data_IF_302914495950
#
_entry.id   IF_302914495950
#
_cell.length_a   1.000
_cell.length_b   1.000
_cell.length_c   1.000
_cell.angle_alpha   90.00
_cell.angle_beta   90.00
_cell.angle_gamma   90.00
#
_symmetry.space_group_name_H-M   'P 1'
#
loop_
_entity.id
_entity.type
_entity.pdbx_description
1 polymer ?
#
# COMPACT_ATOMS: atom_id res chain seq x y z
N UNK A 1 -62.62 53.41 6.99
CA UNK A 1 -63.44 51.86 7.30
C UNK A 1 -61.93 50.97 6.96
N UNK A 2 -61.56 50.06 8.27
CA UNK A 2 -60.51 49.39 8.32
C UNK A 2 -60.22 48.27 7.73
N UNK A 3 -59.72 47.89 7.39
CA UNK A 3 -59.65 46.19 6.93
C UNK A 3 -58.49 45.31 7.17
N UNK A 4 -57.37 44.80 8.60
CA UNK A 4 -56.77 44.12 8.24
C UNK A 4 -56.88 42.61 8.15
N UNK A 5 -56.07 42.29 6.91
CA UNK A 5 -55.43 41.07 7.25
C UNK A 5 -54.37 40.99 6.85
N UNK A 6 -54.83 39.76 8.13
CA UNK A 6 -53.75 38.45 9.21
C UNK A 6 -52.44 37.91 7.81
N UNK A 7 -51.76 38.15 8.09
CA UNK A 7 -50.64 37.28 7.19
C UNK A 7 -50.07 35.93 7.67
N UNK A 8 -51.02 35.05 7.39
CA UNK A 8 -50.45 33.42 8.20
C UNK A 8 -48.82 33.41 7.46
N UNK A 9 -48.08 33.22 8.52
CA UNK A 9 -46.94 32.80 8.22
C UNK A 9 -46.34 31.32 8.44
N UNK A 10 -46.64 30.42 6.99
CA UNK A 10 -46.09 29.16 7.09
C UNK A 10 -44.49 29.01 7.02
N UNK A 11 -44.36 28.29 8.19
CA UNK A 11 -42.69 28.39 8.85
C UNK A 11 -42.50 26.57 7.40
N UNK A 12 -42.12 26.69 7.04
CA UNK A 12 -40.97 25.53 6.16
C UNK A 12 -40.01 25.23 6.70
N UNK A 13 -40.10 24.42 7.65
CA UNK A 13 -39.28 23.52 8.03
C UNK A 13 -38.66 22.99 7.69
N UNK A 14 -36.97 23.31 6.70
CA UNK A 14 -35.99 22.42 6.43
C UNK A 14 -35.84 21.48 6.68
N UNK A 15 -35.70 20.24 6.40
CA UNK A 15 -35.96 19.11 7.36
C UNK A 15 -34.08 19.12 6.32
N UNK A 16 -32.89 18.97 6.39
CA UNK A 16 -31.56 18.81 5.73
C UNK A 16 -31.37 17.93 6.39
N UNK A 17 -31.78 16.51 5.31
CA UNK A 17 -31.17 15.11 5.62
C UNK A 17 -29.55 15.30 5.23
N UNK A 18 -28.67 15.32 6.74
CA UNK A 18 -27.34 14.96 6.09
C UNK A 18 -27.09 13.85 5.93
N UNK A 19 -26.45 13.93 4.24
CA UNK A 19 -26.00 11.87 3.80
C UNK A 19 -24.72 12.19 4.44
N UNK A 20 -24.31 11.91 5.63
CA UNK A 20 -23.20 11.49 5.72
C UNK A 20 -21.85 10.59 4.45
N UNK A 21 -21.10 11.39 4.05
CA UNK A 21 -19.68 10.77 3.57
C UNK A 21 -19.12 10.05 4.18
N UNK A 22 -19.29 8.28 3.84
CA UNK A 22 -18.33 7.49 4.26
C UNK A 22 -17.92 7.08 3.44
N UNK A 23 -16.37 7.42 2.47
CA UNK A 23 -15.92 7.34 1.69
C UNK A 23 -14.39 7.43 1.05
N UNK A 24 -14.04 8.28 2.89
CA UNK A 24 -12.41 8.64 2.79
C UNK A 24 -11.49 7.05 3.09
N UNK A 25 -12.43 6.09 3.62
CA UNK A 25 -11.35 5.05 4.08
C UNK A 25 -11.01 4.18 2.90
N UNK A 26 -11.54 3.59 1.78
CA UNK A 26 -10.97 2.57 0.91
C UNK A 26 -10.65 3.66 -0.25
N UNK A 27 -10.43 5.13 -0.37
CA UNK A 27 -9.34 5.48 -0.99
C UNK A 27 -7.85 5.73 -0.32
N UNK A 28 -7.87 5.50 1.03
CA UNK A 28 -6.63 5.42 1.79
C UNK A 28 -6.27 3.78 1.94
N UNK A 29 -6.67 3.02 2.03
CA UNK A 29 -6.32 1.76 1.96
C UNK A 29 -6.65 1.33 0.10
N UNK A 30 -6.49 1.56 -0.98
CA UNK A 30 -6.08 1.74 -2.32
C UNK A 30 -4.73 2.66 -2.52
N UNK A 31 -4.57 3.85 -1.57
CA UNK A 31 -2.81 4.47 -1.88
C UNK A 31 -1.77 3.00 -0.90
N UNK A 32 -2.80 2.18 -0.34
CA UNK A 32 -1.65 1.48 -0.01
C UNK A 32 -0.91 0.60 -0.51
N UNK A 33 -2.03 -0.12 -1.64
CA UNK A 33 -1.72 -1.27 -2.27
C UNK A 33 -2.41 -2.41 -1.77
N UNK A 34 -2.73 -3.26 -2.94
CA UNK A 34 -3.34 -4.32 -2.41
C UNK A 34 -2.54 -5.57 -2.38
N UNK A 35 -2.77 -6.00 -0.95
CA UNK A 35 -2.17 -7.39 -0.14
C UNK A 35 -2.35 -8.53 -1.14
N UNK A 36 -3.58 -8.81 -1.62
CA UNK A 36 -4.23 -9.81 -2.43
C UNK A 36 -3.02 -10.18 -3.42
N UNK A 37 -2.62 -9.31 -4.30
CA UNK A 37 -2.19 -8.87 -5.64
C UNK A 37 -0.09 -8.71 -5.09
N UNK A 38 -0.14 -8.25 -4.19
CA UNK A 38 1.50 -8.80 -3.43
C UNK A 38 2.15 -9.86 -3.23
N UNK A 39 0.96 -10.40 -2.92
CA UNK A 39 0.72 -11.92 -2.83
C UNK A 39 1.42 -12.54 -3.88
N UNK A 40 0.99 -12.16 -4.71
CA UNK A 40 1.43 -12.86 -6.28
C UNK A 40 2.50 -12.31 -6.44
N UNK A 41 3.07 -11.62 -6.93
CA UNK A 41 4.39 -10.80 -7.16
C UNK A 41 5.21 -11.35 -6.10
N UNK A 42 5.21 -11.39 -4.92
CA UNK A 42 6.50 -12.05 -3.95
C UNK A 42 6.61 -13.23 -4.46
N UNK A 43 6.09 -14.09 -5.03
CA UNK A 43 6.13 -15.52 -5.49
C UNK A 43 7.75 -15.39 -5.63
N UNK A 44 8.55 -14.62 -6.66
CA UNK A 44 9.59 -14.83 -7.27
C UNK A 44 10.74 -14.12 -5.71
N UNK A 45 10.42 -13.54 -5.15
CA UNK A 45 11.13 -12.94 -4.06
C UNK A 45 11.30 -14.35 -2.91
N UNK A 46 10.77 -15.14 -2.85
CA UNK A 46 10.65 -16.22 -1.58
C UNK A 46 11.55 -17.23 -1.88
N UNK A 47 11.84 -17.65 -3.63
CA UNK A 47 13.19 -18.23 -3.39
C UNK A 47 14.64 -17.63 -3.52
N UNK A 48 14.99 -16.35 -3.05
CA UNK A 48 16.17 -15.87 -1.76
C UNK A 48 15.52 -15.35 -1.04
N UNK A 49 14.62 -14.81 -0.71
CA UNK A 49 14.48 -14.22 0.51
C UNK A 49 13.55 -15.41 1.20
N UNK A 50 13.02 -16.03 0.95
CA UNK A 50 12.28 -17.23 1.78
C UNK A 50 13.02 -18.27 2.76
N UNK A 51 14.18 -18.29 2.25
CA UNK A 51 15.32 -19.22 2.71
C UNK A 51 16.65 -18.77 3.85
N UNK A 52 16.59 -19.55 4.87
CA UNK A 52 16.80 -18.42 5.99
C UNK A 52 18.45 -18.94 6.02
N UNK A 53 19.09 -17.59 5.57
CA UNK A 53 20.71 -17.41 5.92
C UNK A 53 21.29 -17.58 4.62
N UNK A 54 20.71 -17.32 3.25
CA UNK A 54 20.97 -17.14 2.16
C UNK A 54 21.55 -16.51 1.55
N UNK A 55 22.83 -16.94 0.85
CA UNK A 55 23.97 -15.96 0.26
C UNK A 55 23.66 -16.35 -1.07
N UNK A 56 24.48 -15.28 -2.02
CA UNK A 56 24.38 -15.19 -3.21
C UNK A 56 25.30 -16.10 -3.62
N UNK A 57 25.72 -16.59 -4.81
CA UNK A 57 27.23 -17.41 -5.34
C UNK A 57 28.03 -16.55 -5.43
N UNK A 58 27.69 -15.29 -6.85
CA UNK A 58 27.90 -14.27 -6.75
C UNK A 58 27.39 -13.36 -7.09
N UNK A 59 27.97 -11.88 -6.77
CA UNK A 59 28.56 -11.73 -5.39
C UNK A 59 27.87 -12.18 -4.05
N UNK A 60 28.88 -12.61 -2.72
CA UNK A 60 28.22 -13.25 -1.97
C UNK A 60 27.78 -12.45 -0.95
N UNK A 61 26.40 -11.98 -1.30
CA UNK A 61 25.53 -11.35 -0.60
C UNK A 61 24.73 -12.13 0.31
N UNK A 62 24.54 -11.22 1.54
CA UNK A 62 23.44 -11.75 2.77
C UNK A 62 22.34 -11.69 2.11
N UNK A 63 21.15 -12.71 2.04
CA UNK A 63 20.20 -12.34 1.46
C UNK A 63 18.95 -12.38 3.02
N UNK A 64 18.81 -10.96 3.18
CA UNK A 64 18.04 -10.53 4.43
C UNK A 64 16.60 -11.21 4.22
N UNK A 65 16.20 -11.38 5.62
CA UNK A 65 14.45 -11.67 5.35
C UNK A 65 13.53 -10.39 5.27
N UNK A 66 12.63 -10.47 4.48
CA UNK A 66 11.68 -9.31 4.28
C UNK A 66 9.90 -8.99 4.73
N UNK A 67 9.79 -10.29 5.33
CA UNK A 67 8.66 -10.86 5.76
C UNK A 67 8.58 -10.14 7.28
N UNK A 68 7.21 -9.40 7.12
CA UNK A 68 7.68 -8.19 8.80
C UNK A 68 8.14 -6.74 8.59
N UNK A 69 9.03 -6.52 7.41
CA UNK A 69 9.50 -5.63 7.32
C UNK A 69 8.74 -4.13 6.92
N UNK A 70 9.15 -3.23 7.81
CA UNK A 70 8.51 -1.61 7.58
C UNK A 70 7.49 -1.49 5.56
N UNK A 71 6.31 -0.94 5.91
CA UNK A 71 5.67 -0.83 4.37
C UNK A 71 6.86 0.71 3.98
N UNK A 72 6.76 1.20 4.33
CA UNK A 72 7.66 2.24 3.76
C UNK A 72 9.21 2.22 3.32
N UNK A 73 9.95 1.81 4.13
CA UNK A 73 11.07 0.76 3.93
C UNK A 73 11.32 -0.04 2.99
N UNK A 74 10.05 -0.92 2.95
CA UNK A 74 10.37 -1.28 1.66
C UNK A 74 10.25 -0.23 0.28
N UNK A 75 9.10 0.29 0.62
CA UNK A 75 9.00 1.45 -0.62
C UNK A 75 10.06 2.24 -1.10
N UNK A 76 10.78 2.63 -0.30
CA UNK A 76 11.93 3.38 -0.18
C UNK A 76 13.28 2.47 -0.99
N UNK A 77 13.49 1.06 -0.25
CA UNK A 77 14.35 -0.01 -0.94
C UNK A 77 14.54 -0.38 -2.30
N UNK A 78 13.09 -0.63 -2.75
CA UNK A 78 12.88 -1.05 -4.50
C UNK A 78 12.72 -0.01 -4.77
N UNK A 79 12.44 1.30 -4.72
CA UNK A 79 13.14 2.32 -5.41
C UNK A 79 13.69 2.71 -5.71
N UNK A 80 15.22 2.80 -4.43
CA UNK A 80 16.18 2.83 -4.70
C UNK A 80 16.65 1.55 -5.74
N UNK A 81 16.76 0.73 -5.52
CA UNK A 81 17.41 -0.81 -6.40
C UNK A 81 16.80 -0.20 -7.87
N UNK A 82 15.45 -0.18 -8.26
CA UNK A 82 14.85 0.17 -9.52
C UNK A 82 15.86 1.56 -10.48
N UNK A 83 16.00 2.80 -9.59
CA UNK A 83 16.81 3.75 -10.30
C UNK A 83 17.84 3.30 -10.45
N UNK A 84 18.75 2.17 -9.30
CA UNK A 84 20.08 1.94 -9.39
C UNK A 84 20.61 2.81 -8.08
N UNK A 85 20.38 3.64 -7.72
CA UNK A 85 21.06 4.54 -6.72
C UNK A 85 21.04 3.46 -5.30
N UNK A 86 21.04 2.29 -5.08
CA UNK A 86 21.15 1.03 -3.92
C UNK A 86 22.06 0.40 -5.07
N UNK A 87 23.34 -0.09 -4.58
CA UNK A 87 24.33 -0.84 -5.09
C UNK A 87 23.96 -1.79 -5.21
N UNK A 88 23.13 -3.36 -5.87
CA UNK A 88 23.06 -4.59 -5.91
C UNK A 88 22.31 -4.83 -6.93
N UNK A 89 23.50 -5.38 -8.05
CA UNK A 89 23.32 -6.02 -9.34
C UNK A 89 21.65 -6.87 -9.72
N UNK A 90 21.68 -7.91 -8.73
CA UNK A 90 19.79 -8.54 -8.73
C UNK A 90 18.86 -7.51 -8.44
N UNK A 91 18.90 -7.04 -7.05
CA UNK A 91 18.02 -6.56 -7.09
C UNK A 91 17.68 -5.00 -7.92
N UNK A 92 18.57 -4.59 -8.25
CA UNK A 92 18.34 -3.77 -9.32
C UNK A 92 17.82 -4.11 -10.85
N UNK A 93 18.15 -5.55 -10.96
CA UNK A 93 17.31 -6.47 -12.21
C UNK A 93 15.92 -6.70 -11.34
N UNK A 94 15.74 -6.55 -10.36
CA UNK A 94 14.34 -7.07 -10.41
C UNK A 94 13.50 -5.62 -9.55
N UNK A 95 13.68 -4.60 -9.30
CA UNK A 95 13.18 -3.19 -9.60
C UNK A 95 13.10 -2.83 -10.54
N UNK A 96 13.96 -2.85 -11.54
CA UNK A 96 13.43 -2.41 -13.16
C UNK A 96 12.70 -3.41 -13.27
N UNK A 97 11.90 -4.37 -12.72
CA UNK A 97 11.24 -4.60 -13.78
C UNK A 97 9.50 -4.35 -13.02
N UNK A 98 9.85 -3.81 -12.30
CA UNK A 98 8.22 -3.62 -11.34
C UNK A 98 7.67 -1.67 -11.30
N UNK A 99 6.54 -1.99 -11.83
CA UNK A 99 5.54 -1.16 -11.59
C UNK A 99 5.91 0.09 -10.44
N UNK A 100 5.15 1.32 -10.21
CA UNK A 100 5.61 1.47 -8.61
C UNK A 100 4.09 1.52 -8.08
N UNK A 101 3.07 0.88 -8.40
CA UNK A 101 2.19 -0.02 -8.16
C UNK A 101 2.38 -1.76 -7.84
N UNK A 102 3.25 -2.30 -8.15
CA UNK A 102 3.70 -3.18 -7.76
C UNK A 102 4.47 -3.32 -6.63
N UNK A 103 5.15 -2.30 -6.86
CA UNK A 103 5.93 -2.00 -5.37
C UNK A 103 5.57 -1.46 -4.11
N UNK A 104 4.25 -0.90 -4.67
CA UNK A 104 3.00 -0.56 -3.07
C UNK A 104 2.72 -1.75 -2.78
N UNK A 105 2.02 -2.84 -3.86
CA UNK A 105 1.57 -4.19 -3.27
C UNK A 105 2.14 -4.95 -2.84
N UNK A 106 3.46 -5.24 -3.16
CA UNK A 106 4.48 -5.47 -2.44
C UNK A 106 4.92 -5.42 -1.25
N UNK A 107 4.88 -4.03 -0.84
CA UNK A 107 5.17 -3.29 0.37
C UNK A 107 4.22 -3.55 1.22
N UNK A 108 3.06 -3.39 1.01
CA UNK A 108 1.63 -3.98 1.52
C UNK A 108 1.58 -5.34 1.70
N UNK A 109 1.79 -6.64 1.60
CA UNK A 109 1.89 -7.80 1.55
C UNK A 109 3.02 -7.79 2.75
N UNK A 110 4.24 -7.25 2.42
CA UNK A 110 5.51 -7.86 2.88
C UNK A 110 4.91 -7.27 4.62
N UNK A 111 4.67 -6.08 4.64
CA UNK A 111 4.49 -5.80 5.86
C UNK A 111 3.40 -6.29 6.89
N UNK A 112 2.13 -6.87 6.31
CA UNK A 112 1.29 -7.54 6.81
C UNK A 112 1.05 -9.21 7.48
N UNK A 113 2.48 -9.76 6.99
CA UNK A 113 2.78 -10.49 7.08
C UNK A 113 4.11 -10.63 8.46
N UNK A 114 3.53 -11.67 9.77
CA UNK A 114 4.78 -11.79 10.52
C UNK A 114 5.75 -12.12 10.67
N UNK A 115 7.11 -11.94 11.35
CA UNK A 115 8.47 -12.07 10.70
C UNK A 115 8.34 -13.96 10.69
N UNK A 116 8.76 -14.69 9.86
CA UNK A 116 8.93 -15.92 9.71
C UNK A 116 7.29 -16.93 9.02
N UNK A 117 6.39 -15.98 8.69
CA UNK A 117 5.34 -16.46 8.12
C UNK A 117 5.55 -16.64 6.60
N UNK A 118 6.46 -16.42 5.84
CA UNK A 118 7.28 -16.47 4.28
C UNK A 118 7.55 -17.93 4.61
N UNK A 119 7.12 -19.45 4.29
CA UNK A 119 7.24 -20.74 4.24
C UNK A 119 6.84 -20.88 2.71
#
# INVERSE_FOLDING_TARGET
MTRILLARSMKFALLAASIGFATTAVADEAAKGDTKAGLALVYTCGGCHGVTGYRNAYPNYHVPRIAGQNYDYIIAALTEYKKGERAHPTMRAQGESMSDEDIRNIAAYLSSIGPGSAK
#
